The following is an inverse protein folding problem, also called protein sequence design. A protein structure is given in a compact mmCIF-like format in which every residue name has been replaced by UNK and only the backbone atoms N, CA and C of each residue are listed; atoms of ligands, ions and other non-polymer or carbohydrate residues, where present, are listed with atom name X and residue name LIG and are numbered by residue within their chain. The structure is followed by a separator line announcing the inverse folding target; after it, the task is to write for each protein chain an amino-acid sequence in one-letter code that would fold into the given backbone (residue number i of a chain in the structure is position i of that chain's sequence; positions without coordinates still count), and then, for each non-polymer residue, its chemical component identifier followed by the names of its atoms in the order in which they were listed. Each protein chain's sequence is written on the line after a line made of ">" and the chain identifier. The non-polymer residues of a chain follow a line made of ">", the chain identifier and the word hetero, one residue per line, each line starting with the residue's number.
data_IF_560053743985
#
_entry.id   IF_560053743985
#
_cell.length_a   1.000
_cell.length_b   1.000
_cell.length_c   1.000
_cell.angle_alpha   90.00
_cell.angle_beta   90.00
_cell.angle_gamma   90.00
#
_symmetry.space_group_name_H-M   'P 1'
#
loop_
_entity.id
_entity.type
_entity.pdbx_description
1 polymer ?
#
# COMPACT_ATOMS: atom_id res chain seq x y z
N UNK A 1 -20.60 13.20 4.47
CA UNK A 1 -18.84 12.92 4.33
C UNK A 1 -18.62 14.48 3.45
N UNK A 2 -17.78 15.08 3.51
CA UNK A 2 -16.85 16.36 1.95
C UNK A 2 -17.47 15.76 0.84
N UNK A 3 -18.01 16.48 0.19
CA UNK A 3 -18.36 15.87 -0.89
C UNK A 3 -16.88 16.78 -2.01
N UNK A 4 -15.98 15.51 -2.62
CA UNK A 4 -15.38 16.25 -3.67
C UNK A 4 -15.27 15.96 -4.25
N UNK A 5 -15.28 16.93 -5.49
CA UNK A 5 -15.45 16.91 -7.23
C UNK A 5 -13.78 15.97 -7.79
N UNK A 6 -14.54 14.44 -7.99
CA UNK A 6 -12.75 13.62 -8.45
C UNK A 6 -13.24 14.60 -10.26
N UNK A 7 -12.06 14.83 -10.67
CA UNK A 7 -12.01 15.15 -12.26
C UNK A 7 -10.87 14.58 -12.36
N UNK A 8 -11.14 13.84 -13.36
CA UNK A 8 -9.92 13.19 -14.37
C UNK A 8 -9.15 14.09 -15.80
N UNK A 9 -7.49 14.08 -15.45
CA UNK A 9 -7.30 15.10 -15.96
C UNK A 9 -6.89 14.43 -17.53
N UNK A 10 -6.90 15.29 -18.69
CA UNK A 10 -7.26 14.93 -19.97
C UNK A 10 -6.36 16.02 -20.83
N UNK A 11 -5.30 16.84 -20.27
CA UNK A 11 -4.64 17.57 -20.66
C UNK A 11 -3.49 18.28 -19.87
N UNK A 12 -2.79 19.14 -20.40
CA UNK A 12 -1.79 19.62 -19.41
C UNK A 12 -1.79 20.14 -18.28
N UNK A 13 -2.78 20.55 -18.03
CA UNK A 13 -3.45 21.65 -17.02
C UNK A 13 -3.94 20.92 -15.98
N UNK A 14 -5.02 19.77 -16.30
CA UNK A 14 -5.32 18.75 -14.99
C UNK A 14 -3.86 17.79 -14.59
N UNK A 15 -2.99 17.39 -15.38
CA UNK A 15 -1.75 16.51 -15.25
C UNK A 15 -0.61 17.87 -13.86
N UNK A 16 -0.81 19.10 -14.50
CA UNK A 16 0.27 20.06 -13.94
C UNK A 16 -0.57 20.18 -12.32
N UNK A 17 -1.72 20.15 -12.49
CA UNK A 17 -2.30 20.17 -11.07
C UNK A 17 -1.70 19.63 -10.00
N UNK A 18 -1.49 18.49 -10.29
CA UNK A 18 -0.84 17.37 -9.07
C UNK A 18 0.56 17.99 -8.57
N UNK A 19 1.09 18.79 -9.28
CA UNK A 19 2.82 18.64 -9.20
C UNK A 19 3.25 19.75 -8.01
N UNK A 20 2.16 20.60 -7.16
CA UNK A 20 2.47 21.32 -6.21
C UNK A 20 2.30 20.37 -4.75
N UNK A 21 1.12 19.31 -5.00
CA UNK A 21 0.70 18.51 -3.99
C UNK A 21 1.86 17.03 -4.06
N UNK A 22 2.54 16.99 -5.12
CA UNK A 22 3.77 15.67 -5.62
C UNK A 22 4.67 16.65 -4.43
N UNK A 23 5.25 17.68 -4.78
CA UNK A 23 6.24 18.28 -4.01
C UNK A 23 5.91 18.34 -2.45
N UNK A 24 4.98 19.03 -2.26
CA UNK A 24 4.62 19.39 -0.95
C UNK A 24 4.67 17.49 0.08
N UNK A 25 4.41 16.86 -0.43
CA UNK A 25 4.22 15.02 -0.14
C UNK A 25 5.31 14.39 -0.15
N UNK A 26 6.30 14.73 -1.36
CA UNK A 26 7.60 13.86 -0.98
C UNK A 26 8.92 14.58 -1.45
N UNK A 27 8.86 15.74 -2.11
CA UNK A 27 9.66 16.46 -2.15
C UNK A 27 10.03 17.11 -3.89
N UNK A 28 10.55 18.17 -4.21
CA UNK A 28 10.77 17.97 -5.28
C UNK A 28 11.55 17.31 -6.44
N UNK A 29 12.56 16.47 -5.53
CA UNK A 29 13.17 15.24 -6.19
C UNK A 29 12.65 14.49 -6.79
N UNK A 30 11.26 14.10 -6.58
CA UNK A 30 10.84 12.62 -7.34
C UNK A 30 9.77 13.39 -7.76
N UNK A 31 9.61 14.62 -8.55
CA UNK A 31 8.39 14.94 -9.59
C UNK A 31 8.27 14.14 -10.70
N UNK A 32 6.92 13.50 -10.65
CA UNK A 32 6.85 13.16 -12.61
C UNK A 32 6.30 14.37 -12.79
N UNK A 33 7.06 14.44 -13.89
CA UNK A 33 6.82 15.59 -15.12
C UNK A 33 5.46 15.35 -15.36
N UNK A 34 4.49 16.65 -15.61
CA UNK A 34 3.11 16.92 -16.44
C UNK A 34 2.94 16.12 -17.49
N UNK A 35 4.51 16.59 -18.53
CA UNK A 35 4.29 15.76 -19.79
C UNK A 35 4.70 14.59 -19.73
N UNK A 36 5.39 13.75 -19.08
CA UNK A 36 4.70 12.00 -19.07
C UNK A 36 3.51 12.25 -18.65
N UNK A 37 3.26 12.39 -17.50
CA UNK A 37 1.83 11.80 -17.35
C UNK A 37 0.57 12.42 -18.43
N UNK A 38 0.92 13.01 -18.96
CA UNK A 38 -0.37 13.14 -20.10
C UNK A 38 0.30 12.12 -21.24
N UNK A 39 1.45 12.14 -21.35
CA UNK A 39 1.70 10.86 -22.40
C UNK A 39 1.06 9.67 -21.95
N UNK A 40 1.17 9.39 -20.54
CA UNK A 40 0.39 7.98 -19.99
C UNK A 40 -0.86 7.70 -20.05
N UNK A 41 -1.60 9.14 -20.07
CA UNK A 41 -3.09 9.33 -20.15
C UNK A 41 -3.73 8.62 -21.35
N UNK A 42 -2.76 9.29 -22.31
CA UNK A 42 -2.83 9.40 -24.13
C UNK A 42 -2.90 7.51 -23.94
N UNK A 43 -2.11 6.96 -23.47
CA UNK A 43 -1.85 5.47 -23.52
C UNK A 43 -2.09 4.72 -22.09
N UNK A 44 -3.61 4.92 -22.22
CA UNK A 44 -4.43 4.00 -20.82
C UNK A 44 -3.84 4.31 -19.54
N UNK A 45 -3.00 5.09 -19.27
CA UNK A 45 -3.05 5.96 -18.16
C UNK A 45 -3.76 6.07 -17.16
N UNK A 46 -3.69 6.64 -15.94
CA UNK A 46 -4.59 7.44 -15.39
C UNK A 46 -4.29 8.70 -14.38
N UNK A 47 -4.87 9.96 -14.33
CA UNK A 47 -4.75 10.77 -13.14
C UNK A 47 -6.24 11.60 -12.98
N UNK A 48 -6.28 11.64 -12.24
CA UNK A 48 -7.43 12.44 -11.32
C UNK A 48 -6.86 13.12 -10.23
N UNK A 49 -7.68 14.15 -10.31
CA UNK A 49 -7.76 15.27 -8.85
C UNK A 49 -8.89 15.92 -8.10
N UNK A 50 -8.99 15.21 -6.51
CA UNK A 50 -9.87 15.55 -5.90
C UNK A 50 -9.61 17.26 -5.51
N UNK A 51 -11.30 17.52 -5.40
CA UNK A 51 -11.08 19.19 -4.84
C UNK A 51 -12.50 19.09 -3.98
N UNK A 52 -11.88 19.90 -2.87
CA UNK A 52 -12.21 20.22 -2.07
C UNK A 52 -13.44 21.51 -2.49
N UNK A 53 -15.31 21.34 -1.77
CA UNK A 53 -15.63 22.62 -2.19
C UNK A 53 -14.61 23.91 -1.76
N UNK A 54 -15.48 24.62 -2.79
CA UNK A 54 -14.64 26.38 -2.91
C UNK A 54 -13.13 25.90 -2.24
N UNK A 55 -12.39 25.48 -2.39
CA UNK A 55 -10.70 25.04 -2.94
C UNK A 55 -10.66 24.69 -4.50
N UNK A 56 -10.48 26.32 -4.93
CA UNK A 56 -9.12 25.50 -6.13
C UNK A 56 -7.97 24.83 -6.20
N UNK A 57 -7.70 24.27 -5.26
CA UNK A 57 -6.24 23.53 -5.22
C UNK A 57 -6.63 22.25 -4.99
N UNK A 58 -6.12 20.96 -5.32
CA UNK A 58 -6.78 19.56 -5.49
C UNK A 58 -5.90 19.30 -4.20
N UNK A 59 -7.51 18.65 -3.23
CA UNK A 59 -7.16 18.51 -2.09
C UNK A 59 -6.39 16.88 -1.76
N UNK A 60 -6.08 16.32 -2.95
CA UNK A 60 -5.92 15.00 -3.33
C UNK A 60 -5.53 14.50 -5.23
N UNK A 61 -4.93 13.32 -5.23
CA UNK A 61 -4.54 12.97 -6.67
C UNK A 61 -4.51 11.49 -5.96
N UNK A 62 -4.36 10.94 -7.40
CA UNK A 62 -3.71 9.80 -7.73
C UNK A 62 -3.10 9.75 -9.75
N UNK A 63 -2.00 8.95 -9.36
CA UNK A 63 -1.06 8.55 -10.93
C UNK A 63 -1.21 7.40 -10.65
N UNK A 64 -1.23 6.43 -11.99
CA UNK A 64 -1.19 5.23 -12.52
C UNK A 64 -1.09 5.48 -13.71
N UNK A 65 -0.42 4.10 -14.26
CA UNK A 65 -0.30 3.61 -15.54
C UNK A 65 -0.46 1.75 -15.78
N UNK A 66 -0.73 1.73 -17.61
CA UNK A 66 -0.45 0.80 -17.60
C UNK A 66 0.97 -0.21 -17.76
N UNK A 67 0.89 -1.65 -17.41
CA UNK A 67 1.77 -2.30 -17.46
C UNK A 67 1.37 -3.58 -17.51
N UNK A 68 2.80 -4.83 -18.26
CA UNK A 68 2.32 -6.03 -18.37
C UNK A 68 2.84 -6.57 -17.23
N UNK A 69 2.55 -7.52 -16.68
CA UNK A 69 3.01 -8.37 -15.67
C UNK A 69 2.47 -9.91 -16.08
N UNK A 70 3.60 -10.76 -15.87
CA UNK A 70 3.24 -12.44 -16.32
C UNK A 70 2.22 -12.57 -17.40
N UNK A 71 2.92 -11.57 -18.60
CA UNK A 71 1.88 -11.49 -19.64
C UNK A 71 0.55 -11.26 -19.73
N UNK A 72 -0.07 -10.68 -18.53
CA UNK A 72 -1.15 -10.02 -18.21
C UNK A 72 -1.58 -8.46 -17.98
N UNK A 73 -2.06 -7.82 -18.77
CA UNK A 73 -2.32 -6.33 -18.56
C UNK A 73 -2.53 -5.85 -17.19
N UNK A 74 -1.83 -5.08 -16.17
CA UNK A 74 -2.31 -4.51 -14.89
C UNK A 74 -2.04 -3.12 -14.89
N UNK A 75 -2.57 -2.16 -13.70
CA UNK A 75 -2.57 -1.08 -13.39
C UNK A 75 -2.01 -1.07 -12.63
N UNK A 76 -0.28 -0.21 -12.62
CA UNK A 76 0.80 0.02 -11.84
C UNK A 76 0.02 1.65 -10.84
N UNK A 77 -0.41 1.56 -9.62
CA UNK A 77 -0.82 2.74 -9.02
C UNK A 77 0.55 3.25 -8.69
N UNK A 78 1.26 4.24 -9.50
CA UNK A 78 2.11 4.51 -8.69
C UNK A 78 2.23 5.97 -7.55
N UNK A 79 1.66 6.62 -7.58
CA UNK A 79 0.74 7.71 -6.67
C UNK A 79 -0.39 7.78 -6.21
N UNK A 80 -0.40 8.05 -5.02
CA UNK A 80 -1.61 8.43 -4.19
C UNK A 80 -0.78 9.44 -3.23
N UNK A 81 -2.06 10.88 -3.33
CA UNK A 81 -1.50 11.86 -2.15
C UNK A 81 -3.07 12.00 -1.88
N UNK A 82 -3.06 12.82 -0.92
CA UNK A 82 -4.48 14.02 -0.03
C UNK A 82 -3.50 14.59 0.98
N UNK A 83 -3.77 15.74 0.50
CA UNK A 83 -3.63 17.41 1.50
C UNK A 83 -4.21 17.18 3.40
N UNK A 84 -3.69 17.02 4.06
CA UNK A 84 -3.19 16.85 5.56
C UNK A 84 -4.86 17.09 6.29
N UNK A 85 -5.19 18.50 5.80
CA UNK A 85 -6.77 18.67 6.20
C UNK A 85 -8.06 18.01 5.87
N UNK A 86 -7.42 16.90 4.62
CA UNK A 86 -8.65 16.00 4.18
C UNK A 86 -8.46 14.90 4.50
N UNK A 87 -7.19 14.22 5.13
CA UNK A 87 -6.77 13.44 5.79
C UNK A 87 -8.12 12.28 6.41
N UNK A 88 -8.63 11.24 6.49
CA UNK A 88 -10.12 10.47 6.49
C UNK A 88 -10.83 10.71 6.55
N UNK A 89 -11.18 11.94 5.50
CA UNK A 89 -11.99 12.32 4.57
C UNK A 89 -12.70 11.39 4.02
N UNK A 90 -11.96 10.48 3.56
CA UNK A 90 -12.95 9.18 2.11
C UNK A 90 -12.27 9.56 0.67
N UNK A 91 -11.73 11.16 0.79
CA UNK A 91 -11.30 11.66 -0.38
C UNK A 91 -10.67 10.35 -1.22
N UNK A 92 -9.51 9.50 -0.24
CA UNK A 92 -8.04 8.74 -1.03
C UNK A 92 -8.74 6.99 -1.77
N UNK A 93 -10.25 7.24 -1.17
CA UNK A 93 -11.09 5.77 -1.42
C UNK A 93 -11.87 6.47 -2.45
N UNK A 94 -11.86 7.60 -2.57
CA UNK A 94 -12.81 7.71 -3.99
C UNK A 94 -11.97 8.32 -5.06
N UNK A 95 -10.62 8.69 -5.26
CA UNK A 95 -9.87 8.88 -5.97
C UNK A 95 -9.80 6.77 -6.37
N UNK A 96 -9.32 6.39 -5.45
CA UNK A 96 -9.10 4.66 -5.72
C UNK A 96 -10.25 4.33 -6.54
N UNK A 97 -11.34 4.53 -6.33
CA UNK A 97 -12.91 4.04 -6.92
C UNK A 97 -12.67 4.85 -8.28
N UNK A 98 -12.35 5.88 -8.31
CA UNK A 98 -12.14 6.28 -9.63
C UNK A 98 -11.01 5.98 -10.63
N UNK A 99 -9.71 5.45 -10.15
CA UNK A 99 -8.83 4.63 -11.07
C UNK A 99 -9.52 3.17 -10.75
N UNK A 100 -10.26 2.60 -10.27
CA UNK A 100 -10.32 1.54 -10.54
C UNK A 100 -11.37 1.49 -11.71
N UNK A 101 -12.74 2.33 -11.74
CA UNK A 101 -13.62 2.03 -13.02
C UNK A 101 -12.62 2.39 -13.82
N UNK A 102 -11.79 3.37 -14.13
CA UNK A 102 -11.07 3.24 -15.18
C UNK A 102 -10.28 2.76 -15.87
N UNK A 103 -9.75 1.80 -14.57
CA UNK A 103 -9.47 0.06 -14.99
C UNK A 103 -10.10 -0.96 -15.55
N UNK A 104 -11.53 -1.47 -15.28
CA UNK A 104 -12.43 -1.84 -15.37
C UNK A 104 -12.91 -1.76 -16.63
N UNK A 105 -13.18 -0.55 -17.14
CA UNK A 105 -13.33 0.37 -18.54
C UNK A 105 -12.87 -0.47 -19.75
N UNK A 106 -11.03 -0.83 -18.94
CA UNK A 106 -10.64 -1.24 -19.70
C UNK A 106 -10.36 -2.76 -20.22
N UNK A 107 -11.02 -3.49 -19.35
CA UNK A 107 -10.94 -4.98 -19.20
C UNK A 107 -9.39 -5.21 -18.15
N UNK A 108 -9.10 -4.59 -17.09
CA UNK A 108 -8.09 -4.74 -16.26
C UNK A 108 -8.81 -5.16 -14.77
N UNK A 109 -8.29 -6.30 -14.43
CA UNK A 109 -8.54 -7.14 -12.95
C UNK A 109 -7.99 -6.57 -11.81
N UNK A 110 -6.29 -6.20 -12.00
CA UNK A 110 -5.65 -5.86 -11.17
C UNK A 110 -5.22 -4.68 -10.58
N UNK A 111 -5.01 -3.95 -9.88
CA UNK A 111 -3.97 -2.65 -9.70
C UNK A 111 -3.30 -3.09 -8.28
N UNK A 112 -2.11 -2.89 -9.08
CA UNK A 112 -0.52 -3.28 -8.16
C UNK A 112 0.51 -1.80 -7.92
N UNK A 113 1.14 -1.70 -6.39
CA UNK A 113 1.87 -1.01 -6.44
C UNK A 113 2.86 -1.31 -5.34
N UNK A 114 3.96 -0.78 -5.03
CA UNK A 114 4.98 -0.95 -4.25
C UNK A 114 4.06 0.21 -2.97
N UNK A 115 4.38 -0.61 -1.74
CA UNK A 115 4.68 0.23 -0.23
C UNK A 115 5.62 -0.19 0.08
N UNK A 116 5.61 0.70 1.71
CA UNK A 116 6.55 0.65 2.79
C UNK A 116 5.91 -0.25 3.79
N UNK A 117 6.68 -1.61 4.05
CA UNK A 117 5.24 -2.68 5.25
C UNK A 117 5.19 -2.00 6.25
N UNK A 118 6.15 -0.68 6.77
CA UNK A 118 5.85 -0.33 8.38
C UNK A 118 4.73 0.90 7.80
N UNK A 119 4.61 1.03 7.33
CA UNK A 119 3.44 2.66 6.92
C UNK A 119 2.43 1.97 7.79
N UNK A 120 1.72 1.71 9.10
CA UNK A 120 0.77 1.46 9.34
C UNK A 120 -0.61 1.81 9.00
N UNK A 121 -0.40 3.59 8.32
CA UNK A 121 -1.58 4.08 8.05
C UNK A 121 -2.22 3.46 6.57
N UNK A 122 -1.06 3.47 5.41
CA UNK A 122 -0.77 2.71 4.25
C UNK A 122 -1.59 1.27 4.00
N UNK A 123 -1.11 0.20 5.47
CA UNK A 123 -1.48 -0.99 5.41
C UNK A 123 -2.86 -0.92 5.63
N UNK A 124 -3.68 -0.46 7.10
CA UNK A 124 -5.08 -0.03 7.44
C UNK A 124 -5.69 0.29 5.63
N UNK A 125 -5.02 1.55 5.24
CA UNK A 125 -5.87 1.76 3.97
C UNK A 125 -5.48 0.22 2.92
N UNK A 126 -4.45 0.10 2.46
CA UNK A 126 -4.65 -0.46 1.34
C UNK A 126 -5.60 -2.41 1.45
N UNK A 127 -5.08 -3.10 3.02
CA UNK A 127 -5.51 -4.30 3.34
C UNK A 127 -7.17 -4.21 3.76
N UNK A 128 -7.05 -3.18 4.91
CA UNK A 128 -8.71 -3.10 5.31
C UNK A 128 -9.35 -2.49 4.58
N UNK A 129 -9.02 -1.18 4.01
CA UNK A 129 -10.42 -0.68 3.27
C UNK A 129 -10.52 -0.83 1.73
N UNK A 130 -9.32 -1.66 0.87
CA UNK A 130 -9.94 -1.56 -0.05
C UNK A 130 -9.55 -3.39 -0.29
N UNK A 131 -9.00 -3.77 0.34
CA UNK A 131 -9.48 -5.79 0.50
C UNK A 131 -7.76 -5.69 -0.52
N UNK A 132 -7.08 -5.37 -0.86
CA UNK A 132 -5.98 -5.96 -1.29
C UNK A 132 -4.72 -6.46 -0.33
N UNK A 133 -3.68 -7.31 -1.33
CA UNK A 133 -3.04 -8.29 -0.36
C UNK A 133 -1.67 -8.46 -1.52
N UNK A 134 -0.98 -8.84 -0.46
CA UNK A 134 0.87 -8.99 -0.66
C UNK A 134 0.92 -10.68 -0.98
N UNK A 135 2.02 -11.11 -1.73
CA UNK A 135 2.71 -12.11 -1.87
C UNK A 135 4.52 -12.08 -2.02
N UNK A 136 4.52 -10.82 -2.10
CA UNK A 136 5.87 -10.64 -2.52
C UNK A 136 6.35 -9.47 -1.80
N UNK A 137 7.63 -9.45 -1.12
CA UNK A 137 8.87 -8.69 -0.41
C UNK A 137 10.27 -8.45 -1.51
N UNK A 138 10.60 -7.11 -1.74
CA UNK A 138 11.48 -6.70 -2.47
C UNK A 138 12.51 -5.79 -0.93
N UNK A 139 13.65 -6.17 -1.30
CA UNK A 139 14.92 -5.95 -0.59
C UNK A 139 15.42 -4.67 -0.82
N UNK A 140 15.04 -3.34 -0.59
CA UNK A 140 15.95 -2.01 -0.43
C UNK A 140 15.58 -2.01 -2.12
N UNK A 141 14.37 -2.10 -2.32
CA UNK A 141 13.39 -1.98 -4.01
C UNK A 141 14.39 -0.92 -4.88
N UNK A 142 14.10 0.25 -3.98
CA UNK A 142 14.89 1.39 -5.13
C UNK A 142 16.18 2.52 -4.31
N UNK A 143 16.85 1.77 -4.04
CA UNK A 143 18.04 1.38 -3.03
C UNK A 143 17.66 2.89 -2.09
N UNK A 144 18.38 3.77 -2.27
CA UNK A 144 18.79 5.28 -1.52
C UNK A 144 18.21 6.35 -2.34
N UNK A 145 17.11 6.72 -1.36
CA UNK A 145 15.62 7.69 -1.55
C UNK A 145 16.17 9.04 -0.62
N UNK A 146 16.14 10.13 -1.77
CA UNK A 146 16.48 11.21 -1.07
C UNK A 146 15.29 12.15 -0.86
N UNK A 147 14.07 11.74 -0.42
CA UNK A 147 12.73 12.08 -0.08
C UNK A 147 12.32 11.90 1.15
N UNK A 148 11.31 12.71 1.91
CA UNK A 148 10.94 13.50 3.14
C UNK A 148 10.86 12.00 3.44
N UNK A 149 10.12 11.11 2.67
CA UNK A 149 9.08 10.10 3.62
C UNK A 149 10.42 8.81 3.59
N UNK A 150 11.19 8.49 2.50
CA UNK A 150 11.99 7.64 2.51
C UNK A 150 13.83 7.49 3.44
N UNK A 151 13.82 8.84 3.22
CA UNK A 151 15.20 8.99 3.56
C UNK A 151 15.95 8.21 4.52
N UNK A 152 17.14 7.49 4.23
CA UNK A 152 17.78 7.07 4.98
C UNK A 152 17.84 5.70 5.80
N UNK A 153 17.04 4.74 5.21
CA UNK A 153 16.48 3.48 5.76
C UNK A 153 16.91 2.55 4.10
N UNK A 154 16.79 1.42 4.40
CA UNK A 154 16.74 0.59 3.03
C UNK A 154 15.26 0.48 2.65
N UNK A 155 14.87 0.75 1.42
CA UNK A 155 13.66 1.24 0.76
C UNK A 155 12.94 -0.18 0.40
N UNK A 156 12.44 -0.72 1.61
CA UNK A 156 11.76 -1.81 1.36
C UNK A 156 10.73 -1.91 0.92
N UNK A 157 10.51 -2.74 0.50
CA UNK A 157 9.03 -2.89 -0.20
C UNK A 157 7.99 -4.43 -0.38
N UNK A 158 6.85 -3.85 0.00
CA UNK A 158 5.93 -4.92 -0.76
C UNK A 158 4.85 -5.01 -1.68
N UNK A 159 4.90 -5.69 -2.51
CA UNK A 159 3.89 -5.54 -4.02
C UNK A 159 2.83 -5.54 -3.74
N UNK A 160 1.98 -4.65 -3.28
CA UNK A 160 0.29 -5.00 -2.88
C UNK A 160 -0.33 -5.14 -4.27
N UNK A 161 -1.32 -6.21 -4.31
CA UNK A 161 -2.03 -6.61 -5.76
C UNK A 161 -3.66 -6.41 -4.77
N UNK A 162 -4.03 -4.97 -5.61
CA UNK A 162 -5.78 -4.80 -5.59
C UNK A 162 -6.55 -5.75 -6.71
N UNK A 163 -7.31 -6.76 -6.33
CA UNK A 163 -8.30 -7.58 -7.45
C UNK A 163 -9.39 -6.51 -7.32
N UNK A 164 -9.67 -5.40 -8.45
CA UNK A 164 -10.75 -4.72 -8.34
C UNK A 164 -11.55 -4.95 -8.55
N UNK A 165 -12.04 -6.12 -9.67
CA UNK A 165 -13.02 -6.92 -9.81
C UNK A 165 -14.15 -8.00 -8.77
N UNK A 166 -13.31 -8.34 -7.96
CA UNK A 166 -13.62 -9.30 -7.05
C UNK A 166 -14.74 -8.61 -6.30
N UNK A 167 -15.54 -9.65 -5.47
CA UNK A 167 -16.84 -9.81 -4.45
C UNK A 167 -16.38 -9.09 -3.26
N UNK A 168 -15.19 -9.20 -2.82
CA UNK A 168 -14.64 -8.69 -1.28
C UNK A 168 -14.10 -7.26 -1.73
N UNK A 169 -13.42 -7.31 -3.14
CA UNK A 169 -13.82 -5.56 -3.18
C UNK A 169 -15.25 -4.52 -2.80
N UNK A 170 -15.58 -4.98 -3.27
CA UNK A 170 -17.04 -4.33 -3.59
C UNK A 170 -17.23 -4.59 -2.17
N UNK A 171 -17.52 -5.21 -1.54
CA UNK A 171 -17.66 -5.39 0.29
C UNK A 171 -17.11 -4.64 0.87
N UNK A 172 -15.76 -4.50 0.70
CA UNK A 172 -14.87 -3.37 1.68
C UNK A 172 -14.94 -2.04 1.22
N UNK A 173 -15.11 -1.72 0.17
CA UNK A 173 -15.67 -0.30 -0.36
C UNK A 173 -17.25 0.08 0.37
N UNK A 174 -17.99 -0.59 -0.15
CA UNK A 174 -18.84 -0.74 0.53
C UNK A 174 -19.09 -0.59 2.01
N UNK A 175 -18.30 -1.31 2.71
CA UNK A 175 -18.37 -1.33 4.17
C UNK A 175 -19.29 -2.54 4.66
N UNK A 176 -19.80 -3.38 4.10
CA UNK A 176 -20.41 -4.32 4.04
C UNK A 176 -19.41 -5.70 4.99
N UNK A 177 -18.01 -5.86 4.36
CA UNK A 177 -16.64 -6.20 5.01
C UNK A 177 -16.16 -5.83 5.43
N UNK A 178 -15.68 -5.77 6.90
CA UNK A 178 -14.74 -5.38 7.49
C UNK A 178 -13.56 -6.29 8.35
N UNK A 179 -12.56 -5.59 8.36
CA UNK A 179 -11.34 -6.53 9.15
C UNK A 179 -11.71 -6.96 10.97
N UNK A 180 -11.55 -8.05 11.12
CA UNK A 180 -11.45 -8.23 12.85
C UNK A 180 -10.68 -6.80 13.29
N UNK A 181 -10.42 -7.31 15.05
CA UNK A 181 -9.86 -6.16 15.33
C UNK A 181 -8.65 -7.34 15.92
N UNK A 182 -8.25 -6.61 16.17
CA UNK A 182 -6.28 -7.40 16.48
C UNK A 182 -6.73 -8.42 18.10
N UNK A 183 -7.63 -7.51 19.34
CA UNK A 183 -7.80 -7.79 20.03
C UNK A 183 -8.95 -9.07 19.47
N UNK A 184 -9.99 -9.36 18.69
CA UNK A 184 -10.71 -10.54 18.86
C UNK A 184 -9.46 -12.04 18.00
N UNK A 185 -8.83 -11.18 16.96
CA UNK A 185 -7.33 -11.84 16.78
C UNK A 185 -6.51 -12.80 17.36
N UNK A 186 -6.19 -12.06 18.53
CA UNK A 186 -5.72 -12.43 19.75
C UNK A 186 -6.65 -13.61 20.77
N UNK A 187 -7.77 -13.12 20.82
CA UNK A 187 -8.80 -14.00 21.60
C UNK A 187 -8.81 -15.32 21.08
N UNK A 188 -8.59 -15.55 19.82
CA UNK A 188 -8.70 -16.71 19.01
C UNK A 188 -7.53 -17.35 18.87
N UNK A 189 -6.39 -16.95 19.52
CA UNK A 189 -5.63 -17.45 19.46
C UNK A 189 -4.52 -17.95 18.66
N UNK A 190 -4.50 -16.49 17.11
CA UNK A 190 -3.85 -16.54 16.37
C UNK A 190 -2.06 -16.28 16.84
N UNK A 191 -1.07 -17.10 16.19
CA UNK A 191 0.05 -16.96 16.72
C UNK A 191 0.62 -15.73 16.01
N UNK A 192 1.52 -14.82 16.44
CA UNK A 192 2.51 -13.98 16.13
C UNK A 192 3.63 -14.56 15.79
N UNK A 193 4.06 -14.35 14.32
CA UNK A 193 5.29 -14.24 13.91
C UNK A 193 6.36 -13.61 14.15
N UNK A 194 5.78 -12.13 14.39
CA UNK A 194 6.76 -10.66 14.92
C UNK A 194 6.10 -10.32 15.60
N UNK A 195 5.97 -10.03 17.39
CA UNK A 195 5.23 -9.29 18.02
C UNK A 195 6.44 -8.27 18.75
N UNK A 196 5.82 -7.13 19.12
CA UNK A 196 6.90 -6.13 19.43
C UNK A 196 7.23 -6.55 20.99
N UNK A 197 8.86 -6.24 21.40
CA UNK A 197 8.77 -6.23 22.96
C UNK A 197 8.96 -4.77 23.59
N UNK A 198 8.24 -4.64 23.85
CA UNK A 198 7.79 -2.89 24.46
C UNK A 198 8.25 -2.02 23.16
N UNK A 199 9.26 -0.85 23.03
CA UNK A 199 9.47 -0.48 21.72
C UNK A 199 10.21 -1.05 20.84
N UNK A 200 10.56 -2.11 20.87
CA UNK A 200 11.34 -3.11 20.18
C UNK A 200 11.09 -3.93 19.41
N UNK A 201 11.24 -4.71 17.88
CA UNK A 201 11.00 -5.96 17.44
C UNK A 201 11.75 -6.87 18.62
N UNK A 202 10.55 -7.83 18.41
CA UNK A 202 10.57 -9.00 19.55
C UNK A 202 11.48 -9.93 18.75
N UNK A 203 11.49 -10.80 19.05
CA UNK A 203 12.18 -12.64 17.90
C UNK A 203 11.10 -13.35 17.28
N UNK A 204 11.68 -13.70 16.35
CA UNK A 204 10.48 -13.78 15.49
C UNK A 204 10.24 -15.74 16.15
N UNK A 205 8.96 -15.88 15.90
CA UNK A 205 8.56 -17.25 16.57
C UNK A 205 8.86 -18.19 15.63
N UNK A 206 8.79 -19.55 16.68
CA UNK A 206 8.78 -20.65 15.26
C UNK A 206 7.21 -20.84 15.07
N UNK A 207 6.74 -21.40 14.02
CA UNK A 207 4.94 -20.93 13.63
C UNK A 207 5.28 -22.14 12.47
N UNK A 208 5.54 -23.33 12.60
CA UNK A 208 5.46 -24.36 11.07
C UNK A 208 4.04 -24.42 11.73
N UNK A 209 3.08 -25.02 10.34
CA UNK A 209 1.96 -25.08 10.45
C UNK A 209 0.70 -24.15 10.68
N UNK A 210 0.95 -23.15 11.33
CA UNK A 210 -0.33 -22.25 11.29
C UNK A 210 -1.08 -21.87 10.71
N UNK A 211 -2.20 -21.77 10.71
CA UNK A 211 -3.53 -21.48 10.14
C UNK A 211 -3.34 -20.07 9.45
N UNK A 212 -3.06 -19.04 10.23
CA UNK A 212 -2.96 -17.84 10.26
C UNK A 212 -1.46 -17.36 11.10
N UNK A 213 -1.17 -16.21 10.78
CA UNK A 213 -0.27 -15.25 11.97
C UNK A 213 -0.66 -13.89 11.66
N UNK A 214 0.09 -13.47 12.61
CA UNK A 214 0.45 -12.27 13.01
C UNK A 214 1.71 -11.55 12.67
N UNK A 215 1.99 -10.45 12.09
CA UNK A 215 2.70 -9.61 11.87
C UNK A 215 2.95 -8.15 12.42
N UNK A 216 3.07 -7.73 13.58
CA UNK A 216 3.37 -6.60 14.26
C UNK A 216 4.03 -5.11 13.49
N UNK A 217 3.55 -4.35 13.38
CA UNK A 217 4.21 -3.23 13.00
C UNK A 217 4.45 -2.04 14.38
N UNK A 218 5.38 -0.96 14.06
CA UNK A 218 5.29 0.25 14.36
C UNK A 218 4.26 0.92 14.73
N UNK A 219 3.19 1.33 15.49
CA UNK A 219 2.18 2.18 15.44
C UNK A 219 2.15 3.61 14.10
N UNK A 220 3.87 4.32 14.45
CA UNK A 220 4.11 5.78 13.76
C UNK A 220 5.58 5.37 13.66
N UNK A 221 5.75 4.50 12.62
CA UNK A 221 7.01 4.23 12.42
C UNK A 221 7.93 5.78 11.46
N UNK A 222 7.26 7.13 10.95
CA UNK A 222 8.11 8.13 10.89
C UNK A 222 8.48 9.04 12.09
N UNK A 223 7.62 8.94 12.96
CA UNK A 223 7.67 9.47 14.23
C UNK A 223 8.86 8.98 14.77
N UNK A 224 8.95 7.47 14.77
CA UNK A 224 9.97 6.11 15.22
C UNK A 224 11.01 7.00 14.77
N UNK A 225 11.19 6.61 13.53
CA UNK A 225 12.39 6.83 12.64
C UNK A 225 12.92 8.31 12.84
N UNK A 226 12.03 9.52 13.54
CA UNK A 226 12.48 10.82 13.41
C UNK A 226 13.23 10.66 14.78
N UNK A 227 12.75 9.82 15.90
CA UNK A 227 13.23 10.35 17.33
C UNK A 227 14.44 9.29 17.77
N UNK A 228 14.20 8.00 16.46
CA UNK A 228 15.65 6.73 16.94
C UNK A 228 15.74 5.88 15.81
N UNK A 229 16.51 6.52 14.51
CA UNK A 229 16.90 5.63 13.52
C UNK A 229 17.53 4.31 13.64
N UNK A 230 18.19 4.30 14.64
CA UNK A 230 18.75 2.82 14.54
C UNK A 230 17.17 2.07 15.34
N UNK A 231 16.42 1.88 16.18
CA UNK A 231 15.57 1.47 16.34
C UNK A 231 14.53 1.17 15.17
N UNK A 232 14.10 2.66 14.04
CA UNK A 232 13.87 2.40 13.04
C UNK A 232 14.20 1.18 12.51
N UNK A 233 15.91 0.89 11.82
CA UNK A 233 16.40 0.20 11.22
C UNK A 233 16.31 -1.24 12.19
N UNK A 234 16.05 -1.36 13.10
CA UNK A 234 15.73 -2.56 14.03
C UNK A 234 14.46 -3.35 13.63
N UNK A 235 13.54 -2.24 13.27
CA UNK A 235 12.11 -2.40 13.05
C UNK A 235 12.21 -2.89 10.89
N UNK A 236 12.85 -2.01 10.76
CA UNK A 236 13.27 -2.68 9.51
C UNK A 236 13.59 -3.72 9.12
N UNK A 237 14.66 -3.92 9.61
CA UNK A 237 15.40 -5.68 9.11
C UNK A 237 14.34 -6.59 10.49
N UNK A 238 13.72 -6.75 11.17
CA UNK A 238 13.02 -7.47 11.79
C UNK A 238 11.79 -7.81 10.74
N UNK A 239 11.13 -6.61 10.47
CA UNK A 239 10.12 -7.06 9.30
C UNK A 239 10.45 -8.03 8.13
N UNK A 240 11.72 -7.14 7.25
CA UNK A 240 12.13 -7.87 6.67
C UNK A 240 12.33 -9.12 6.69
N UNK A 241 12.85 -10.11 7.77
CA UNK A 241 12.85 -11.41 8.05
C UNK A 241 11.84 -12.02 8.27
N UNK A 242 10.62 -11.18 9.07
CA UNK A 242 9.60 -11.78 9.27
C UNK A 242 9.01 -11.68 7.83
N UNK A 243 8.72 -11.02 6.99
CA UNK A 243 7.65 -10.81 5.83
C UNK A 243 8.51 -12.04 4.93
N UNK A 244 9.71 -11.91 4.84
CA UNK A 244 10.80 -12.71 3.76
C UNK A 244 10.13 -14.22 4.30
N UNK A 245 10.37 -15.02 5.35
CA UNK A 245 10.12 -15.80 5.94
C UNK A 245 9.08 -16.34 5.91
N UNK A 246 7.41 -15.35 6.11
CA UNK A 246 6.33 -16.18 6.60
C UNK A 246 5.91 -16.45 4.52
N UNK A 247 6.50 -14.97 3.86
CA UNK A 247 5.67 -15.31 2.39
C UNK A 247 6.93 -16.46 1.18
N UNK A 248 7.65 -16.59 2.25
CA UNK A 248 8.59 -18.28 1.35
C UNK A 248 8.20 -19.28 1.72
N UNK A 249 7.12 -19.62 2.79
CA UNK A 249 6.87 -20.39 3.74
C UNK A 249 5.39 -20.30 2.87
N UNK A 250 4.78 -20.08 2.10
CA UNK A 250 3.30 -19.79 1.63
C UNK A 250 2.44 -18.94 1.84
N UNK A 251 2.64 -17.91 2.66
CA UNK A 251 1.43 -17.14 3.41
C UNK A 251 1.60 -15.87 2.45
N UNK A 252 0.18 -15.57 2.55
CA UNK A 252 -0.04 -13.94 2.01
C UNK A 252 -0.45 -12.93 3.11
N UNK A 253 0.20 -11.88 2.97
CA UNK A 253 -0.69 -10.91 3.91
C UNK A 253 -1.90 -10.61 2.98
N UNK A 254 -3.03 -10.33 3.88
CA UNK A 254 -4.58 -10.27 3.58
C UNK A 254 -5.04 -9.27 4.06
N UNK A 255 -4.61 -8.87 5.40
CA UNK A 255 -5.40 -7.73 6.17
C UNK A 255 -4.38 -6.95 6.98
N UNK A 256 -4.80 -5.54 7.46
CA UNK A 256 -3.99 -5.67 8.75
C UNK A 256 -4.95 -4.76 9.72
N UNK A 257 -4.80 -5.57 10.38
CA UNK A 257 -5.68 -5.27 12.01
C UNK A 257 -5.20 -4.66 12.91
N UNK A 258 -6.48 -3.76 13.54
CA UNK A 258 -6.12 -2.91 14.60
C UNK A 258 -6.52 -3.00 15.30
N UNK A 259 -5.89 -2.69 17.07
CA UNK A 259 -6.04 -2.80 18.31
C UNK A 259 -6.52 -1.24 18.73
N UNK A 260 -7.01 -1.35 19.71
CA UNK A 260 -8.10 -0.06 20.43
C UNK A 260 -6.78 0.68 21.37
N UNK A 261 -5.68 0.29 21.37
CA UNK A 261 -4.62 0.67 22.12
C UNK A 261 -3.48 1.74 20.82
N UNK A 262 -3.89 1.23 19.75
CA UNK A 262 -3.12 1.43 18.56
C UNK A 262 -2.20 0.66 18.05
N UNK A 263 -1.88 -0.52 18.22
CA UNK A 263 -1.19 -1.51 17.97
C UNK A 263 -1.73 -1.89 16.81
N UNK A 264 -0.78 -2.27 15.69
CA UNK A 264 -1.30 -2.81 13.88
C UNK A 264 -0.55 -3.89 13.91
N UNK A 265 -1.37 -4.99 13.53
CA UNK A 265 -0.33 -6.15 12.94
C UNK A 265 -0.84 -6.28 11.36
N UNK A 266 -0.37 -7.03 10.53
CA UNK A 266 -0.81 -8.01 9.41
C UNK A 266 -1.41 -9.22 9.67
N UNK A 267 -2.04 -9.87 9.15
CA UNK A 267 -2.87 -10.95 9.33
C UNK A 267 -2.30 -11.67 7.93
N UNK A 268 -1.81 -13.04 8.25
CA UNK A 268 -0.91 -13.49 6.70
C UNK A 268 -1.72 -14.84 6.68
N UNK A 269 -2.26 -15.33 6.14
CA UNK A 269 -3.02 -16.60 5.90
C UNK A 269 -2.00 -17.62 4.92
N UNK A 270 -1.83 -19.11 4.81
CA UNK A 270 -1.37 -20.07 4.14
C UNK A 270 -2.42 -19.82 2.83
N UNK A 271 -1.65 -19.07 1.47
CA UNK A 271 -2.04 -19.13 0.19
C UNK A 271 -2.07 -20.83 -0.40
N UNK A 272 -2.33 -21.05 -1.06
CA UNK A 272 -2.48 -22.35 -2.08
C UNK A 272 -1.21 -22.18 -3.30
N UNK A 273 -0.45 -22.80 -2.88
CA UNK A 273 0.79 -22.76 -3.61
C UNK A 273 0.46 -22.34 -5.14
N UNK A 274 1.21 -21.22 -5.89
CA UNK A 274 0.83 -21.19 -7.24
C UNK A 274 2.27 -21.92 -7.50
N UNK A 275 2.13 -23.20 -7.85
CA UNK A 275 3.19 -23.87 -8.61
C UNK A 275 3.30 -23.55 -9.83
N UNK A 276 4.11 -22.36 -10.09
CA UNK A 276 4.85 -22.04 -10.78
C UNK A 276 6.29 -22.12 -10.42
N UNK A 277 6.89 -23.07 -10.61
CA UNK A 277 8.65 -23.54 -11.14
C UNK A 277 9.15 -22.45 -12.02
N UNK A 278 9.44 -21.35 -11.91
CA UNK A 278 10.00 -20.73 -13.09
C UNK A 278 11.31 -22.01 -13.25
N UNK A 279 11.99 -22.86 -13.80
CA UNK A 279 13.10 -23.60 -13.90
C UNK A 279 14.09 -22.32 -13.84
N UNK A 280 14.98 -21.69 -13.30
CA UNK A 280 16.11 -20.52 -13.59
C UNK A 280 17.07 -21.27 -13.82
N UNK A 281 17.34 -22.86 -13.38
CA UNK A 281 18.63 -23.65 -13.81
C UNK A 281 18.29 -24.45 -14.93
N UNK A 282 18.80 -24.23 -15.49
CA UNK A 282 19.76 -24.19 -16.70
C UNK A 282 20.15 -23.70 -17.82
N UNK A 283 21.58 -23.77 -18.32
CA UNK A 283 22.71 -23.15 -18.31
C UNK A 283 22.87 -22.19 -19.50
#
# INVERSE_FOLDING_TARGET
>A
MPEFRIEVAHDIAGCAATVDLQNDTWSGDVIVPPQLMLAVVHNGGFVACGYAPEDPKPAGFVFGFLGIHDYHFRHHSHMLAVRDPYRGSGLAQQLKEAQRDHCLDQGIEIVAWTMDPLEARNARFNFGKLGAYTRTYYRDFYGAMPDKLNQGLPSDRIYVEWPIGHDRTYKRLRGEDQPASLEDAEREGVAYLLRADGERPGRLAETESASHLLLEIPRAFQDLKARDAKLALEWRLAGRAAFERALGEGYAAVEFLRATDGRGAYLLVPQPRRDFTLDTDEP
#
